data_IF_287658345579
#
_entry.id   IF_287658345579
#
_cell.length_a   1.000
_cell.length_b   1.000
_cell.length_c   1.000
_cell.angle_alpha   90.00
_cell.angle_beta   90.00
_cell.angle_gamma   90.00
#
_symmetry.space_group_name_H-M   'P 1'
#
loop_
_entity.id
_entity.type
_entity.pdbx_description
1 polymer ?
#
# COMPACT_ATOMS: atom_id res chain seq x y z
N UNK A 1 18.91 17.92 23.31
CA UNK A 1 20.21 18.14 22.21
C UNK A 1 20.15 17.82 20.56
N UNK A 2 20.53 18.83 20.11
CA UNK A 2 20.14 19.03 18.95
C UNK A 2 20.72 17.66 17.79
N UNK A 3 21.34 16.85 18.03
CA UNK A 3 21.57 15.42 17.46
C UNK A 3 20.65 14.56 17.41
N UNK A 4 19.48 14.18 18.13
CA UNK A 4 18.42 14.26 18.37
C UNK A 4 17.31 13.80 17.19
N UNK A 5 16.66 15.25 16.60
CA UNK A 5 16.04 15.90 15.80
C UNK A 5 16.92 15.49 14.29
N UNK A 6 18.45 15.87 14.05
CA UNK A 6 18.66 15.60 13.20
C UNK A 6 18.69 14.05 13.48
N UNK A 7 18.97 13.30 13.58
CA UNK A 7 19.18 11.59 13.88
C UNK A 7 17.23 11.26 12.96
N UNK A 8 16.57 11.45 13.53
CA UNK A 8 15.13 11.75 13.76
C UNK A 8 14.38 12.03 11.62
N UNK A 9 15.00 13.30 11.54
CA UNK A 9 14.78 14.01 10.61
C UNK A 9 15.45 12.76 9.14
N UNK A 10 16.61 12.43 9.39
CA UNK A 10 17.47 11.60 8.35
C UNK A 10 16.71 10.00 8.22
N UNK A 11 16.47 9.54 9.76
CA UNK A 11 15.43 8.14 9.40
C UNK A 11 14.34 8.46 8.83
N UNK A 12 13.05 9.35 9.15
CA UNK A 12 11.97 9.93 8.50
C UNK A 12 12.65 9.64 6.97
N UNK A 13 13.30 10.88 6.61
CA UNK A 13 13.42 11.65 5.08
C UNK A 13 13.98 9.70 4.43
N UNK A 14 14.90 9.10 5.30
CA UNK A 14 15.33 7.24 4.17
C UNK A 14 14.10 6.80 4.54
N UNK A 15 13.46 6.70 5.52
CA UNK A 15 11.85 5.53 5.35
C UNK A 15 11.40 6.05 3.68
N UNK A 16 11.02 7.10 3.85
CA UNK A 16 9.83 7.73 2.71
C UNK A 16 10.24 7.58 1.37
N UNK A 17 12.17 7.57 1.19
CA UNK A 17 12.32 7.56 -0.11
C UNK A 17 12.41 5.53 -0.39
N UNK A 18 12.62 4.91 1.54
CA UNK A 18 12.65 3.69 0.52
C UNK A 18 11.39 2.99 0.09
N UNK A 19 10.11 3.55 0.54
CA UNK A 19 9.19 2.91 0.52
C UNK A 19 8.46 3.53 -0.85
N UNK A 20 9.12 4.64 -1.61
CA UNK A 20 8.53 4.88 -2.77
C UNK A 20 9.45 4.69 -3.76
N UNK A 21 10.40 3.88 -3.46
CA UNK A 21 11.38 3.14 -4.19
C UNK A 21 10.53 1.59 -4.37
N UNK A 22 10.28 1.12 -3.26
CA UNK A 22 9.78 -0.26 -3.31
C UNK A 22 8.30 -0.13 -3.81
N UNK A 23 7.77 1.02 -4.42
CA UNK A 23 6.25 1.24 -4.79
C UNK A 23 6.63 1.47 -6.29
N UNK A 24 8.18 1.45 -6.64
CA UNK A 24 8.36 0.55 -8.05
C UNK A 24 7.85 -0.90 -8.62
N UNK A 25 8.03 -1.40 -7.60
CA UNK A 25 7.76 -2.80 -7.71
C UNK A 25 6.03 -3.15 -8.30
N UNK A 26 5.45 -2.41 -7.58
CA UNK A 26 3.83 -2.07 -7.87
C UNK A 26 3.46 -2.13 -9.59
N UNK A 27 2.42 -2.66 -9.49
CA UNK A 27 1.25 -2.46 -10.99
C UNK A 27 0.68 -0.88 -10.62
N UNK A 28 0.87 -0.40 -12.27
CA UNK A 28 0.80 1.46 -12.23
C UNK A 28 -0.12 1.98 -11.06
N UNK A 29 -1.65 1.34 -10.66
CA UNK A 29 -2.64 1.77 -10.16
C UNK A 29 -2.60 1.76 -8.63
N UNK A 30 -1.77 0.85 -8.59
CA UNK A 30 -1.73 0.05 -6.56
C UNK A 30 -0.51 1.41 -6.73
N UNK A 31 0.92 1.71 -7.52
CA UNK A 31 1.77 2.51 -7.05
C UNK A 31 0.82 3.96 -7.11
N UNK A 32 0.14 4.53 -8.56
CA UNK A 32 -0.54 5.72 -8.33
C UNK A 32 -0.78 6.32 -6.74
N UNK A 33 -1.80 5.07 -6.77
CA UNK A 33 -2.59 5.45 -5.14
C UNK A 33 -2.07 5.21 -4.12
N UNK A 34 -1.06 4.76 -3.95
CA UNK A 34 0.21 4.61 -2.46
C UNK A 34 0.96 5.57 -2.76
N UNK A 35 1.82 6.12 -3.88
CA UNK A 35 2.54 7.08 -3.98
C UNK A 35 1.67 8.47 -3.13
N UNK A 36 0.90 8.61 -3.57
CA UNK A 36 -0.49 10.05 -3.00
C UNK A 36 -0.87 9.57 -1.65
N UNK A 37 -0.94 8.62 -1.50
CA UNK A 37 -1.09 8.15 0.41
C UNK A 37 -0.16 8.21 1.25
N UNK A 38 1.03 7.53 0.67
CA UNK A 38 2.32 7.98 1.61
C UNK A 38 2.67 9.57 1.24
N UNK A 39 2.72 10.39 0.57
CA UNK A 39 2.91 11.68 0.46
C UNK A 39 2.18 12.33 1.13
N UNK A 40 0.80 12.24 1.49
CA UNK A 40 0.21 12.98 2.06
C UNK A 40 -0.10 12.34 3.81
N UNK A 41 -0.15 11.10 3.89
CA UNK A 41 0.42 10.70 5.20
C UNK A 41 1.57 11.04 6.42
N UNK A 42 2.85 11.46 5.40
CA UNK A 42 3.59 11.92 5.77
C UNK A 42 3.60 13.03 5.85
N UNK A 43 2.68 13.92 5.22
CA UNK A 43 2.48 15.56 5.34
C UNK A 43 1.73 15.80 6.52
N UNK A 44 0.77 14.55 6.55
CA UNK A 44 -0.15 15.00 8.16
C UNK A 44 0.47 14.86 9.58
N UNK A 45 1.51 13.59 8.90
CA UNK A 45 2.49 13.52 10.69
C UNK A 45 4.07 13.93 10.94
N UNK A 46 3.83 15.28 10.22
CA UNK A 46 4.58 16.58 10.46
C UNK A 46 5.24 16.91 11.94
N UNK A 47 3.52 17.03 12.13
CA UNK A 47 3.95 17.69 13.43
C UNK A 47 3.08 16.99 14.92
N UNK A 48 3.25 15.84 14.72
CA UNK A 48 2.50 14.98 15.95
C UNK A 48 3.52 14.94 16.84
N UNK A 49 2.91 14.32 17.96
CA UNK A 49 4.33 13.95 19.57
C UNK A 49 5.28 13.77 18.74
N UNK A 50 6.15 13.23 19.67
CA UNK A 50 7.49 12.12 20.00
C UNK A 50 6.78 11.09 19.80
N UNK A 51 5.80 10.69 20.76
CA UNK A 51 5.85 8.78 20.69
C UNK A 51 4.68 8.71 19.66
N UNK A 52 3.98 9.35 19.51
CA UNK A 52 2.93 9.04 18.42
C UNK A 52 4.18 8.79 16.78
N UNK A 53 4.68 10.01 16.50
CA UNK A 53 5.67 9.61 15.63
C UNK A 53 6.75 8.44 15.74
N UNK A 54 7.27 7.95 16.61
CA UNK A 54 7.61 6.65 17.08
C UNK A 54 6.89 5.61 16.39
N UNK A 55 5.64 5.67 16.89
CA UNK A 55 4.49 4.31 16.53
C UNK A 55 4.02 4.51 14.89
N UNK A 56 4.33 5.65 14.34
CA UNK A 56 4.52 6.15 13.23
C UNK A 56 5.12 5.25 12.21
N UNK A 57 6.45 6.12 12.42
CA UNK A 57 7.66 5.18 12.18
C UNK A 57 7.96 3.84 12.03
N UNK A 58 7.62 2.91 12.86
CA UNK A 58 7.15 1.88 13.31
C UNK A 58 6.25 0.95 12.37
N UNK A 59 5.19 1.90 11.87
CA UNK A 59 4.04 0.86 11.41
C UNK A 59 4.97 0.89 9.90
N UNK A 60 5.49 2.37 9.05
CA UNK A 60 6.01 2.24 7.88
C UNK A 60 6.98 1.62 8.06
N UNK A 61 8.05 1.24 9.05
CA UNK A 61 9.17 0.18 8.71
C UNK A 61 8.54 -1.23 8.71
N UNK A 62 7.40 -1.25 9.30
CA UNK A 62 7.02 -2.71 8.97
C UNK A 62 6.34 -2.84 7.83
N UNK A 63 5.86 -1.92 7.07
CA UNK A 63 4.57 -1.94 5.48
C UNK A 63 5.84 -1.77 4.69
N UNK A 64 7.20 -1.29 4.64
CA UNK A 64 8.46 -1.25 3.99
C UNK A 64 9.01 -2.77 4.09
N UNK A 65 9.20 -3.42 5.20
CA UNK A 65 9.65 -4.96 5.22
C UNK A 65 9.00 -6.03 4.42
N UNK A 66 7.05 -5.62 4.74
CA UNK A 66 6.19 -6.69 3.73
C UNK A 66 6.55 -6.29 2.26
N UNK A 67 6.23 -4.91 2.01
CA UNK A 67 6.68 -5.14 0.43
C UNK A 67 7.99 -5.09 -0.09
N UNK A 68 8.73 -5.01 0.66
CA UNK A 68 10.48 -5.76 0.15
C UNK A 68 10.29 -7.28 -0.01
N UNK A 69 9.16 -7.97 1.49
CA UNK A 69 9.33 -9.32 0.87
C UNK A 69 8.73 -9.72 -0.20
N UNK A 70 7.54 -9.33 -0.57
CA UNK A 70 6.59 -9.66 -1.22
C UNK A 70 7.31 -8.78 -3.05
N UNK A 71 7.66 -8.03 -3.10
CA UNK A 71 8.57 -7.90 -4.31
C UNK A 71 9.79 -8.96 -4.69
N UNK A 72 10.09 -8.97 -3.46
CA UNK A 72 11.64 -10.18 -3.74
C UNK A 72 10.89 -11.43 -4.55
N UNK A 73 10.00 -12.10 -4.10
CA UNK A 73 9.47 -12.98 -4.22
C UNK A 73 8.95 -13.38 -5.81
N UNK A 74 7.90 -11.68 -6.45
CA UNK A 74 7.53 -11.76 -7.18
C UNK A 74 9.01 -12.24 -8.41
N UNK A 75 10.08 -11.53 -8.04
CA UNK A 75 11.55 -11.55 -9.01
C UNK A 75 11.82 -13.36 -8.86
N UNK A 76 11.77 -14.22 -8.20
CA UNK A 76 11.54 -15.43 -7.83
C UNK A 76 11.14 -16.43 -8.59
N UNK A 77 9.28 -15.64 -8.37
CA UNK A 77 8.10 -17.00 -9.49
C UNK A 77 8.07 -16.47 -10.65
N UNK A 78 8.21 -17.74 -11.20
CA UNK A 78 7.99 -17.62 -12.78
C UNK A 78 6.47 -18.16 -13.05
N UNK A 79 5.50 -17.93 -12.32
CA UNK A 79 4.57 -18.34 -12.69
C UNK A 79 3.85 -17.27 -12.18
N UNK A 80 2.96 -16.15 -12.83
CA UNK A 80 1.81 -15.44 -13.14
C UNK A 80 2.25 -14.18 -12.17
N UNK A 81 0.98 -13.41 -12.07
CA UNK A 81 0.82 -11.90 -11.68
C UNK A 81 1.51 -11.55 -10.34
N UNK A 82 2.40 -10.66 -10.25
CA UNK A 82 2.85 -10.57 -8.54
C UNK A 82 1.41 -10.35 -7.36
N UNK A 83 1.53 -11.06 -6.64
CA UNK A 83 0.37 -11.00 -5.59
C UNK A 83 1.33 -10.44 -4.28
N UNK A 84 0.61 -8.83 -4.42
CA UNK A 84 0.73 -7.95 -3.35
C UNK A 84 -0.45 -7.96 -2.13
N UNK A 85 0.14 -7.67 -0.75
CA UNK A 85 -1.12 -7.73 0.06
C UNK A 85 -1.17 -8.94 0.93
N UNK A 86 -1.49 -8.83 2.10
CA UNK A 86 -1.70 -10.33 2.27
C UNK A 86 -3.62 -10.20 2.97
N UNK A 87 -3.66 -11.87 3.68
CA UNK A 87 -4.70 -12.06 4.02
C UNK A 87 -5.09 -10.95 5.43
N UNK A 88 -6.26 -10.87 5.34
CA UNK A 88 -6.96 -10.32 7.12
C UNK A 88 -6.78 -11.71 8.06
N UNK A 89 -6.01 -11.13 9.16
CA UNK A 89 -5.79 -11.98 10.80
C UNK A 89 -7.58 -12.13 10.78
N UNK A 90 -8.00 -13.23 11.51
CA UNK A 90 -8.94 -13.12 12.68
C UNK A 90 -8.98 -12.38 13.88
N UNK A 91 -8.19 -12.13 14.42
CA UNK A 91 -7.70 -11.17 15.45
C UNK A 91 -7.94 -9.64 14.71
N UNK A 92 -7.29 -9.42 13.45
CA UNK A 92 -7.39 -8.04 13.28
C UNK A 92 -8.78 -7.23 12.01
N UNK A 93 -9.58 -8.71 11.85
CA UNK A 93 -10.93 -8.64 11.47
C UNK A 93 -11.52 -8.56 13.18
N UNK A 94 -11.62 -8.90 14.21
CA UNK A 94 -12.60 -8.78 15.26
C UNK A 94 -11.92 -7.79 16.07
N UNK A 95 -11.13 -6.95 15.95
CA UNK A 95 -10.33 -5.94 15.77
C UNK A 95 -11.34 -4.54 15.47
N UNK A 96 -12.03 -4.48 14.75
CA UNK A 96 -13.29 -3.36 13.63
C UNK A 96 -14.09 -3.44 14.24
N UNK A 97 -14.99 -2.10 14.75
CA UNK A 97 -15.71 -2.22 15.08
C UNK A 97 -17.00 -2.55 14.04
N UNK A 98 -18.05 -2.70 14.46
CA UNK A 98 -18.96 -3.27 13.19
C UNK A 98 -19.67 -2.52 12.01
N UNK A 99 -19.38 -1.12 12.16
CA UNK A 99 -19.63 -0.53 11.14
C UNK A 99 -18.22 -0.46 10.06
N UNK A 100 -17.11 -0.72 10.69
CA UNK A 100 -16.03 -0.84 10.13
C UNK A 100 -15.63 -2.29 8.94
N UNK A 101 -16.43 -3.33 9.71
CA UNK A 101 -16.81 -4.63 9.20
C UNK A 101 -17.75 -4.59 8.15
N UNK A 102 -18.90 -3.82 8.61
CA UNK A 102 -19.54 -3.38 6.87
C UNK A 102 -18.66 -2.32 5.77
N UNK A 103 -18.20 -1.82 6.07
CA UNK A 103 -17.18 -0.65 5.03
C UNK A 103 -16.44 -1.73 4.53
N UNK A 104 -15.87 -2.40 5.20
CA UNK A 104 -14.86 -3.50 4.24
C UNK A 104 -15.38 -4.42 3.22
N UNK A 105 -16.86 -5.13 3.72
CA UNK A 105 -17.55 -5.84 3.12
C UNK A 105 -18.15 -5.20 1.98
N UNK A 106 -18.44 -4.01 1.67
CA UNK A 106 -18.96 -3.22 0.75
C UNK A 106 -17.56 -3.19 -0.17
N UNK A 107 -16.09 -3.06 0.37
CA UNK A 107 -15.33 -2.54 -0.78
C UNK A 107 -14.94 -3.70 -1.45
N UNK A 108 -15.10 -4.88 -0.47
CA UNK A 108 -14.78 -6.08 -1.21
C UNK A 108 -15.58 -6.21 -2.19
N UNK A 109 -17.28 -6.53 -1.94
CA UNK A 109 -17.97 -6.37 -3.05
C UNK A 109 -17.77 -5.68 -4.34
N UNK A 110 -17.54 -4.41 -3.47
CA UNK A 110 -16.87 -3.66 -5.33
C UNK A 110 -15.78 -3.70 -5.72
N UNK A 111 -15.01 -4.24 -5.35
CA UNK A 111 -13.82 -4.73 -5.77
C UNK A 111 -13.86 -6.13 -6.86
N UNK A 112 -14.70 -6.79 -6.13
CA UNK A 112 -14.78 -8.32 -6.83
C UNK A 112 -15.97 -8.35 -8.04
N UNK A 113 -16.36 -7.07 -8.57
CA UNK A 113 -17.32 -7.00 -9.56
C UNK A 113 -16.52 -7.52 -10.95
N UNK A 114 -16.77 -7.93 -11.95
CA UNK A 114 -16.81 -8.15 -13.30
C UNK A 114 -16.35 -7.11 -13.84
N UNK A 115 -15.64 -6.45 -14.16
CA UNK A 115 -14.95 -5.09 -15.15
C UNK A 115 -15.73 -5.12 -16.14
N UNK A 116 -16.64 -4.50 -16.07
CA UNK A 116 -17.74 -4.10 -17.37
C UNK A 116 -17.19 -2.58 -18.23
N UNK A 117 -16.38 -2.00 -17.50
CA UNK A 117 -16.32 -0.80 -18.25
C UNK A 117 -15.77 -0.28 -18.87
N UNK A 118 -14.75 -1.13 -19.29
CA UNK A 118 -13.89 -1.32 -20.92
C UNK A 118 -14.37 -2.74 -21.67
N UNK A 119 -15.76 -2.86 -22.02
CA UNK A 119 -16.11 -4.03 -23.15
C UNK A 119 -15.56 -2.77 -24.74
N UNK A 120 -14.05 -3.46 -24.95
CA UNK A 120 -13.66 -2.63 -26.09
C UNK A 120 -13.86 -3.80 -26.78
N UNK A 121 -15.30 -3.25 -27.69
CA UNK A 121 -15.72 -3.77 -28.71
C UNK A 121 -14.28 -4.48 -30.42
N UNK A 122 -14.39 -5.20 -29.90
CA UNK A 122 -12.85 -5.94 -30.51
C UNK A 122 -14.30 -5.65 -32.01
N UNK A 123 -13.87 -5.02 -32.85
CA UNK A 123 -14.89 -4.83 -34.35
C UNK A 123 -14.30 -5.73 -35.09
N UNK A 124 -14.62 -7.06 -34.97
CA UNK A 124 -14.37 -8.16 -35.99
C UNK A 124 -14.70 -7.89 -37.06
N UNK A 125 -14.26 -7.00 -38.43
CA UNK A 125 -14.30 -6.68 -39.27
C UNK A 125 -14.59 -8.26 -40.20
N UNK A 126 -15.55 -8.73 -40.03
CA UNK A 126 -15.72 -10.28 -40.96
C UNK A 126 -15.64 -9.07 -42.16
N UNK A 127 -14.43 -9.68 -42.88
CA UNK A 127 -14.13 -8.87 -44.49
C UNK A 127 -14.40 -10.62 -45.46
N UNK A 128 -16.03 -10.52 -45.88
CA UNK A 128 -15.97 -11.51 -46.60
C UNK A 128 -15.23 -11.60 -48.09
#
# INVERSE_FOLDING_TARGET
MPGSVSHHVSRVRTLYRKILQLHRALPLELKALGDQYVKDEFRRHKSVGPEEAQKFLQEWENYAAVLWEQAGQHAQSSSGRPRFGSHLSEEKLHALRDEQVGQLKELMDEATKPKRQFDILDDKEDKT
#
